data_IF_502915439497
#
_entry.id   IF_502915439497
#
_cell.length_a   1.000
_cell.length_b   1.000
_cell.length_c   1.000
_cell.angle_alpha   90.00
_cell.angle_beta   90.00
_cell.angle_gamma   90.00
#
_symmetry.space_group_name_H-M   'P 1'
#
loop_
_entity.id
_entity.type
_entity.pdbx_description
1 polymer ?
#
# COMPACT_ATOMS: atom_id res chain seq x y z
N UNK A 1 7.91 0.48 1.59
CA UNK A 1 9.20 1.61 1.04
C UNK A 1 10.08 0.80 1.14
N UNK A 2 10.82 0.41 0.11
CA UNK A 2 11.91 0.29 -0.60
C UNK A 2 13.47 0.51 0.74
N UNK A 3 13.42 1.58 0.52
CA UNK A 3 14.46 1.85 1.54
C UNK A 3 13.80 1.07 3.11
N UNK A 4 13.21 0.68 3.78
CA UNK A 4 12.81 0.52 4.74
C UNK A 4 13.13 -1.01 4.77
N UNK A 5 13.37 -1.62 3.05
CA UNK A 5 13.63 -2.93 3.14
C UNK A 5 14.68 -3.39 2.66
N UNK A 6 15.78 -1.94 2.64
CA UNK A 6 17.22 -2.19 2.43
C UNK A 6 17.00 -2.09 0.78
N UNK A 7 16.65 -1.56 -0.03
CA UNK A 7 16.66 -1.46 -1.48
C UNK A 7 16.99 -0.24 -1.61
N UNK A 8 17.49 0.07 -2.64
CA UNK A 8 17.71 1.70 -3.23
C UNK A 8 16.38 1.97 -3.73
N UNK A 9 15.89 3.74 -3.43
CA UNK A 9 15.43 4.47 -3.70
C UNK A 9 14.82 4.19 -5.57
N UNK A 10 13.82 4.35 -6.03
CA UNK A 10 13.45 4.46 -7.18
C UNK A 10 12.09 5.26 -7.35
N UNK A 11 11.90 5.29 -8.55
CA UNK A 11 10.57 5.98 -9.10
C UNK A 11 9.65 5.22 -9.15
N UNK A 12 8.34 6.10 -8.24
CA UNK A 12 7.29 4.81 -8.53
C UNK A 12 6.21 6.17 -8.62
N UNK A 13 4.53 5.80 -8.78
CA UNK A 13 3.71 6.35 -8.75
C UNK A 13 2.57 6.57 -7.70
N UNK A 14 3.27 6.12 -6.19
CA UNK A 14 2.48 5.94 -5.52
C UNK A 14 2.93 7.32 -4.48
N UNK A 15 2.10 8.20 -4.48
CA UNK A 15 2.11 9.80 -4.14
C UNK A 15 1.90 9.29 -2.14
N UNK A 16 3.16 10.33 -1.56
CA UNK A 16 3.45 10.33 -0.32
C UNK A 16 3.30 9.35 0.27
N UNK A 17 3.99 8.08 -0.07
CA UNK A 17 5.06 6.98 0.74
C UNK A 17 5.98 7.06 -0.37
N UNK A 18 7.46 6.05 0.32
CA UNK A 18 8.70 5.65 -0.11
C UNK A 18 9.45 6.95 -0.59
N UNK A 19 9.63 8.17 0.41
CA UNK A 19 10.35 9.41 0.09
C UNK A 19 11.97 9.04 -0.34
N UNK A 20 12.47 7.61 -0.04
CA UNK A 20 13.82 7.33 -0.51
C UNK A 20 14.54 7.90 0.85
N UNK A 21 14.30 7.81 1.64
CA UNK A 21 15.12 7.62 3.21
C UNK A 21 14.07 7.60 4.13
N UNK A 22 14.69 7.01 5.49
CA UNK A 22 14.08 7.22 6.83
C UNK A 22 13.79 8.21 7.28
N UNK A 23 12.87 8.43 7.37
CA UNK A 23 12.35 10.24 8.19
C UNK A 23 12.70 9.90 9.70
N UNK A 24 13.67 11.20 10.08
CA UNK A 24 13.77 11.39 11.28
C UNK A 24 12.98 10.65 12.90
N UNK A 25 11.67 11.30 12.51
CA UNK A 25 10.98 10.98 13.37
C UNK A 25 10.12 9.08 13.25
N UNK A 26 10.80 8.98 12.54
CA UNK A 26 10.30 7.24 12.53
C UNK A 26 11.00 6.55 13.76
N UNK A 27 10.49 5.96 14.52
CA UNK A 27 11.32 5.26 15.68
C UNK A 27 10.79 3.49 14.75
N UNK A 28 12.02 3.08 14.14
CA UNK A 28 12.68 1.09 13.75
C UNK A 28 11.98 0.47 14.32
N UNK A 29 12.05 0.91 15.83
CA UNK A 29 11.66 -0.10 16.90
C UNK A 29 10.25 -0.82 17.22
N UNK A 30 9.25 0.17 16.79
CA UNK A 30 7.74 -0.09 16.20
C UNK A 30 7.59 -0.90 14.89
N UNK A 31 8.56 -1.17 13.87
CA UNK A 31 7.91 -1.97 12.99
C UNK A 31 8.39 -3.83 13.49
N UNK A 32 7.59 -4.36 13.16
CA UNK A 32 7.89 -5.45 13.37
C UNK A 32 8.55 -6.28 12.18
N UNK A 33 7.88 -5.69 10.72
CA UNK A 33 7.78 -6.23 9.49
C UNK A 33 7.85 -5.26 8.65
N UNK A 34 8.32 -5.33 7.22
CA UNK A 34 8.57 -4.56 6.48
C UNK A 34 7.91 -5.45 4.55
N UNK A 35 6.68 -5.43 4.75
CA UNK A 35 6.50 -5.90 3.27
C UNK A 35 6.33 -5.20 1.99
N UNK A 36 7.29 -4.84 0.83
CA UNK A 36 7.47 -4.34 -0.23
C UNK A 36 5.84 -4.80 -1.03
N UNK A 37 6.04 -3.85 -2.06
CA UNK A 37 4.33 -3.66 -2.51
C UNK A 37 4.58 -3.08 -3.50
N UNK A 38 4.61 -3.67 -4.85
CA UNK A 38 4.75 -3.23 -6.38
C UNK A 38 3.83 -2.46 -6.24
N UNK A 39 3.98 -0.93 -7.45
CA UNK A 39 3.46 -0.07 -7.63
C UNK A 39 2.04 -0.70 -8.16
N UNK A 40 2.56 -1.78 -9.37
CA UNK A 40 1.29 -2.58 -10.17
C UNK A 40 -0.17 -3.24 -8.88
N UNK A 41 0.67 -4.12 -7.86
CA UNK A 41 -0.49 -4.36 -7.06
C UNK A 41 -0.79 -3.63 -6.09
N UNK A 42 -0.12 -2.43 -5.72
CA UNK A 42 -1.29 -1.12 -4.96
C UNK A 42 -2.35 -0.45 -5.90
N UNK A 43 -1.65 -0.70 -7.23
CA UNK A 43 -2.65 -0.14 -8.28
C UNK A 43 -4.04 -0.83 -8.60
N UNK A 44 -3.95 -2.24 -8.51
CA UNK A 44 -4.89 -3.29 -9.00
C UNK A 44 -5.91 -3.50 -7.76
N UNK A 45 -5.24 -3.83 -6.37
CA UNK A 45 -5.68 -3.87 -5.71
C UNK A 45 -6.45 -2.22 -5.06
N UNK A 46 -6.61 -1.66 -5.32
CA UNK A 46 -7.12 -0.51 -5.58
C UNK A 46 -8.48 -0.64 -6.33
N UNK A 47 -7.85 -0.58 -7.15
CA UNK A 47 -8.53 -0.95 -8.47
C UNK A 47 -10.08 -1.79 -8.08
N UNK A 48 -9.14 -3.28 -7.27
CA UNK A 48 -10.80 -4.11 -7.19
C UNK A 48 -11.19 -3.62 -5.92
N UNK A 49 -10.82 -3.12 -5.24
CA UNK A 49 -11.62 -2.33 -3.80
C UNK A 49 -12.57 -1.24 -4.50
N UNK A 50 -12.45 -0.94 -5.03
CA UNK A 50 -13.10 0.31 -5.96
C UNK A 50 -14.62 -0.46 -6.69
N UNK A 51 -14.05 -1.71 -7.23
CA UNK A 51 -14.79 -2.12 -8.08
C UNK A 51 -15.89 -3.51 -6.93
N UNK A 52 -15.15 -4.08 -6.52
CA UNK A 52 -15.92 -5.21 -5.29
C UNK A 52 -16.47 -4.75 -4.84
N UNK A 53 -15.91 -3.63 -3.67
CA UNK A 53 -16.62 -3.20 -2.40
C UNK A 53 -16.90 -1.58 -2.46
N UNK A 54 -16.84 -1.14 -3.99
CA UNK A 54 -17.30 0.28 -3.97
C UNK A 54 -16.91 1.21 -2.77
N UNK A 55 -15.69 0.98 -2.52
CA UNK A 55 -14.25 2.04 -1.38
C UNK A 55 -13.48 2.49 -2.85
N UNK A 56 -13.75 3.80 -2.94
CA UNK A 56 -12.03 4.45 -3.63
C UNK A 56 -11.37 4.69 -3.18
N UNK A 57 -10.22 4.02 -2.61
CA UNK A 57 -9.38 4.23 -1.91
C UNK A 57 -8.23 4.60 -3.60
N UNK A 58 -7.23 5.44 -2.35
CA UNK A 58 -5.84 5.51 -3.24
C UNK A 58 -4.69 4.68 -3.77
N UNK A 59 -3.82 4.91 -4.69
CA UNK A 59 -2.66 4.02 -4.89
C UNK A 59 -2.61 3.66 -3.51
N UNK A 60 -1.52 4.32 -2.42
CA UNK A 60 -1.19 3.76 -1.44
C UNK A 60 -1.77 3.41 -0.02
N UNK A 61 -3.38 3.66 -0.21
CA UNK A 61 -4.17 2.42 0.50
C UNK A 61 -4.27 1.35 -0.34
N UNK A 62 -4.22 1.49 -1.22
CA UNK A 62 -4.36 -0.36 -1.83
C UNK A 62 -2.53 -0.72 -1.58
N UNK A 63 -1.73 0.17 -1.81
CA UNK A 63 -0.33 -0.66 -0.63
C UNK A 63 -0.48 -1.24 0.14
N UNK A 64 -1.35 -0.84 1.24
CA UNK A 64 -1.52 -1.17 2.40
C UNK A 64 -2.62 -2.06 2.73
N UNK A 65 -3.83 -2.34 1.86
CA UNK A 65 -4.25 -3.40 1.34
C UNK A 65 -3.85 -4.53 0.93
N UNK A 66 -3.07 -4.53 -0.08
CA UNK A 66 -2.29 -5.27 -0.58
C UNK A 66 -1.77 -6.55 0.37
N UNK A 67 -1.01 -5.44 1.09
CA UNK A 67 0.08 -5.66 2.24
C UNK A 67 -0.94 -6.66 3.10
N UNK A 68 -1.85 -6.08 3.73
CA UNK A 68 -2.90 -6.62 4.79
C UNK A 68 -3.73 -7.93 4.04
N UNK A 69 -3.91 -8.39 2.93
CA UNK A 69 -4.14 -9.31 2.19
C UNK A 69 -3.53 -10.34 2.21
N UNK A 70 -2.21 -9.93 2.09
CA UNK A 70 -0.70 -10.84 1.98
C UNK A 70 -0.77 -11.59 3.16
N UNK A 71 -0.67 -10.63 4.10
CA UNK A 71 -0.61 -11.56 5.20
C UNK A 71 -1.49 -12.10 6.13
N UNK A 72 -3.26 -11.86 5.83
CA UNK A 72 -3.55 -13.01 6.38
C UNK A 72 -4.41 -13.95 5.43
N UNK A 73 -3.33 -14.05 4.40
CA UNK A 73 -3.11 -15.18 3.86
C UNK A 73 -2.10 -16.25 4.64
N UNK A 74 -1.10 -15.72 5.50
CA UNK A 74 -0.36 -16.73 6.24
C UNK A 74 -1.07 -17.56 7.38
N UNK A 75 -0.41 -18.63 7.47
CA UNK A 75 -0.90 -19.73 8.44
C UNK A 75 -1.07 -19.06 9.89
N UNK A 76 -0.25 -18.13 10.19
CA UNK A 76 -0.36 -17.85 11.26
C UNK A 76 -1.20 -16.56 11.37
N UNK A 77 -1.69 -16.12 10.60
CA UNK A 77 -2.72 -15.12 10.67
C UNK A 77 -4.19 -15.65 10.81
N UNK A 78 -4.20 -16.93 10.59
CA UNK A 78 -5.95 -17.26 10.79
C UNK A 78 -6.71 -17.30 12.39
N UNK A 79 -7.47 -16.54 12.34
CA UNK A 79 -9.06 -15.97 13.36
C UNK A 79 -8.21 -14.51 13.87
N UNK A 80 -7.03 -14.06 13.20
CA UNK A 80 -6.61 -12.92 13.95
C UNK A 80 -7.37 -11.80 13.17
N UNK A 81 -7.32 -10.23 13.78
CA UNK A 81 -8.43 -9.48 13.27
C UNK A 81 -6.85 -8.16 12.50
N UNK A 82 -7.00 -8.10 11.36
CA UNK A 82 -6.34 -7.25 10.59
C UNK A 82 -6.74 -6.09 10.71
N UNK A 83 -5.76 -4.58 10.51
CA UNK A 83 -6.17 -3.40 10.41
C UNK A 83 -5.23 -3.06 9.22
N UNK A 84 -5.80 -1.73 8.33
CA UNK A 84 -4.89 -1.28 7.47
C UNK A 84 -5.69 0.06 7.33
N UNK A 85 -4.67 0.78 7.51
CA UNK A 85 -5.27 2.64 6.85
C UNK A 85 -4.89 2.75 5.57
N UNK A 86 -6.53 3.43 5.49
CA UNK A 86 -6.60 3.61 4.04
C UNK A 86 -6.56 4.98 4.38
N UNK A 87 -5.08 6.11 4.01
CA UNK A 87 -5.32 7.34 4.22
C UNK A 87 -5.49 8.05 2.71
N UNK A 88 -5.40 7.70 1.74
CA UNK A 88 -5.67 8.05 0.28
C UNK A 88 -7.27 8.13 -0.32
N UNK A 89 -7.52 8.78 -0.65
CA UNK A 89 -8.88 8.02 -1.81
C UNK A 89 -8.36 8.55 -3.53
N UNK A 90 -9.21 8.14 -3.78
CA UNK A 90 -9.05 7.88 -5.36
C UNK A 90 -9.17 8.49 -6.08
N UNK A 91 -9.75 9.99 -5.54
CA UNK A 91 -10.22 11.05 -6.43
C UNK A 91 -8.82 12.22 -6.36
N UNK A 92 -7.80 11.64 -5.19
CA UNK A 92 -6.36 12.37 -5.43
C UNK A 92 -5.66 11.83 -6.97
N UNK A 93 -6.09 10.91 -7.53
CA UNK A 93 -5.31 10.06 -8.59
C UNK A 93 -6.24 10.08 -9.94
N UNK A 94 -7.34 10.51 -9.85
CA UNK A 94 -8.33 10.42 -11.60
C UNK A 94 -7.60 10.80 -12.70
N UNK A 95 -6.17 11.95 -12.06
CA UNK A 95 -5.23 12.33 -13.54
C UNK A 95 -4.42 10.65 -14.11
N UNK A 96 -4.11 9.88 -13.01
CA UNK A 96 -3.31 9.08 -12.64
C UNK A 96 -3.50 7.65 -13.62
N UNK A 97 -2.94 7.16 -13.36
CA UNK A 97 -3.57 5.60 -14.37
C UNK A 97 -3.98 4.81 -13.45
N UNK A 98 -4.56 5.12 -12.11
CA UNK A 98 -5.24 4.43 -11.32
C UNK A 98 -6.50 3.86 -12.19
N UNK A 99 -7.02 4.13 -11.98
CA UNK A 99 -8.53 3.97 -13.32
C UNK A 99 -8.50 3.51 -14.63
N UNK A 100 -7.52 3.82 -15.09
CA UNK A 100 -7.56 3.47 -16.44
C UNK A 100 -8.06 2.01 -17.01
N UNK A 101 -8.87 1.75 -18.00
CA UNK A 101 -10.01 0.62 -18.41
C UNK A 101 -10.95 0.26 -17.66
N UNK A 102 -10.86 1.00 -16.48
CA UNK A 102 -12.64 0.71 -15.87
C UNK A 102 -13.83 1.39 -16.18
#
# INVERSE_FOLDING_TARGET
MQVLSGDDPGPHEIQGIGPGFCPAILDMSLIDRVLPVSERDAMQTARQCARLEGIPIGISSGATLYAALALAREPGSAGKRIVAIAASSAERYLSTNLFNGL
#
